data_IF_575041564518
#
_entry.id   IF_575041564518
#
_cell.length_a   1.000
_cell.length_b   1.000
_cell.length_c   1.000
_cell.angle_alpha   90.00
_cell.angle_beta   90.00
_cell.angle_gamma   90.00
#
_symmetry.space_group_name_H-M   'P 1'
#
loop_
_entity.id
_entity.type
_entity.pdbx_description
1 polymer ?
#
# COMPACT_ATOMS: atom_id res chain seq x y z
N UNK A 1 -40.22 25.49 -14.78
CA UNK A 1 -38.80 25.29 -13.96
C UNK A 1 -38.64 24.25 -14.58
N UNK A 2 -37.24 24.57 -14.55
CA UNK A 2 -36.14 23.38 -15.25
C UNK A 2 -34.88 22.87 -13.94
N UNK A 3 -35.46 21.69 -13.65
CA UNK A 3 -34.00 21.28 -12.00
C UNK A 3 -32.84 21.27 -13.21
N UNK A 4 -31.80 20.78 -12.57
CA UNK A 4 -30.80 20.54 -12.97
C UNK A 4 -30.64 18.99 -12.42
N UNK A 5 -30.27 17.70 -13.54
CA UNK A 5 -30.22 16.70 -12.86
C UNK A 5 -28.64 16.88 -11.67
N UNK A 6 -29.38 15.74 -10.73
CA UNK A 6 -28.23 15.05 -9.74
C UNK A 6 -27.36 14.57 -10.31
N UNK A 7 -25.73 15.14 -10.10
CA UNK A 7 -24.56 15.08 -10.49
C UNK A 7 -24.02 13.25 -10.33
N UNK A 8 -25.16 12.52 -9.22
CA UNK A 8 -25.12 11.32 -8.87
C UNK A 8 -26.12 10.45 -8.53
N UNK A 9 -25.90 9.27 -9.65
CA UNK A 9 -27.48 8.57 -9.50
C UNK A 9 -27.69 7.97 -8.35
N UNK A 10 -28.56 7.04 -8.55
CA UNK A 10 -29.28 6.36 -6.83
C UNK A 10 -27.83 5.13 -7.02
N UNK A 11 -27.72 4.68 -8.17
CA UNK A 11 -26.72 3.41 -8.25
C UNK A 11 -25.36 4.19 -7.45
N UNK A 12 -25.02 5.29 -8.24
CA UNK A 12 -23.59 5.48 -7.24
C UNK A 12 -23.94 5.77 -5.94
N UNK A 13 -25.04 6.47 -5.31
CA UNK A 13 -25.22 6.34 -4.07
C UNK A 13 -25.58 5.09 -3.21
N UNK A 14 -25.63 4.07 -3.70
CA UNK A 14 -25.64 3.06 -3.34
C UNK A 14 -24.21 2.23 -3.54
N UNK A 15 -23.73 2.67 -4.50
CA UNK A 15 -22.21 1.81 -4.38
C UNK A 15 -21.29 2.44 -3.33
N UNK A 16 -21.36 4.09 -2.92
CA UNK A 16 -21.01 4.38 -2.16
C UNK A 16 -20.85 3.97 -0.74
N UNK A 17 -22.49 4.12 -0.49
CA UNK A 17 -22.90 3.04 1.14
C UNK A 17 -22.50 1.50 1.38
N UNK A 18 -22.65 1.22 -0.16
CA UNK A 18 -21.79 -0.44 -0.21
C UNK A 18 -20.31 -0.40 0.28
N UNK A 19 -19.81 0.17 -0.51
CA UNK A 19 -18.72 0.57 0.08
C UNK A 19 -18.30 1.09 1.19
N UNK A 20 -19.07 1.56 2.23
CA UNK A 20 -18.38 1.82 3.28
C UNK A 20 -19.07 0.57 4.02
N UNK A 21 -20.32 0.38 4.33
CA UNK A 21 -20.52 -1.08 5.17
C UNK A 21 -19.42 -2.14 5.19
N UNK A 22 -18.91 -2.34 3.62
CA UNK A 22 -17.73 -3.11 3.38
C UNK A 22 -16.54 -3.07 4.12
N UNK A 23 -16.14 -1.47 3.74
CA UNK A 23 -14.82 -0.56 4.70
C UNK A 23 -14.82 -1.07 6.37
N UNK A 24 -16.16 -0.57 7.18
CA UNK A 24 -16.47 -0.72 8.23
C UNK A 24 -16.38 -2.62 8.62
N UNK A 25 -17.24 -3.48 8.40
CA UNK A 25 -16.85 -4.82 8.32
C UNK A 25 -15.06 -5.46 7.90
N UNK A 26 -14.17 -4.19 8.10
CA UNK A 26 -13.18 -4.74 7.35
C UNK A 26 -12.08 -4.11 8.69
N UNK A 27 -10.44 -4.48 8.65
CA UNK A 27 -9.81 -4.45 9.87
C UNK A 27 -9.01 -3.06 9.30
N UNK A 28 -8.73 -1.90 9.25
CA UNK A 28 -7.61 -0.48 8.11
C UNK A 28 -6.33 -1.29 8.79
N UNK A 29 -5.79 -1.80 9.06
CA UNK A 29 -4.21 -2.31 9.40
C UNK A 29 -4.29 -3.18 7.96
N UNK A 30 -4.84 -4.59 8.32
CA UNK A 30 -4.28 -5.86 7.20
C UNK A 30 -5.36 -5.87 6.02
N UNK A 31 -6.83 -5.34 6.34
CA UNK A 31 -7.58 -5.71 5.28
C UNK A 31 -8.59 -6.46 5.28
N UNK A 32 -8.55 -7.26 6.89
CA UNK A 32 -8.69 -8.64 7.10
C UNK A 32 -10.50 -8.43 7.43
N UNK A 33 -11.01 -9.69 7.88
CA UNK A 33 -12.40 -9.18 8.33
C UNK A 33 -11.94 -8.57 9.67
N UNK A 34 -13.30 -7.73 10.06
CA UNK A 34 -12.50 -7.07 11.47
C UNK A 34 -12.89 -8.20 12.89
N UNK A 35 -14.05 -8.76 12.37
CA UNK A 35 -14.49 -9.76 13.62
C UNK A 35 -13.37 -10.99 13.86
N UNK A 36 -12.45 -11.06 13.31
CA UNK A 36 -11.44 -12.31 13.07
C UNK A 36 -9.96 -11.81 13.47
N UNK A 37 -9.79 -10.20 13.49
CA UNK A 37 -9.28 -9.28 14.39
C UNK A 37 -9.44 -9.22 15.33
N UNK A 38 -10.46 -8.78 16.24
CA UNK A 38 -11.26 -8.14 17.29
C UNK A 38 -11.87 -9.54 18.23
N UNK A 39 -11.81 -10.77 17.80
CA UNK A 39 -12.12 -11.73 18.89
C UNK A 39 -11.42 -11.93 19.93
N UNK A 40 -12.21 -11.99 21.01
CA UNK A 40 -11.45 -11.76 22.33
C UNK A 40 -11.42 -13.56 22.67
N UNK A 41 -11.96 -14.69 21.54
CA UNK A 41 -11.53 -15.97 22.09
C UNK A 41 -10.94 -16.92 21.67
N UNK A 42 -9.52 -16.19 21.76
CA UNK A 42 -8.29 -17.36 21.96
C UNK A 42 -8.32 -18.45 21.81
N UNK A 43 -8.07 -19.20 20.60
CA UNK A 43 -8.13 -20.21 20.11
C UNK A 43 -7.26 -20.60 18.34
N UNK A 44 -7.19 -19.00 18.33
CA UNK A 44 -6.67 -18.76 16.87
C UNK A 44 -5.09 -18.59 17.12
N UNK A 45 -3.89 -19.35 17.20
CA UNK A 45 -2.57 -18.83 17.04
C UNK A 45 -2.29 -18.55 15.74
N UNK A 46 -2.24 -17.41 15.41
CA UNK A 46 -1.87 -16.47 14.40
C UNK A 46 0.04 -16.39 14.31
N UNK A 47 0.47 -17.70 13.58
CA UNK A 47 1.50 -17.84 13.28
C UNK A 47 2.15 -16.61 12.39
N UNK A 48 2.41 -15.35 12.42
CA UNK A 48 3.16 -14.66 11.14
C UNK A 48 4.62 -15.02 11.33
N UNK A 49 4.92 -15.18 10.30
CA UNK A 49 6.32 -15.43 9.78
C UNK A 49 7.35 -14.35 9.80
N UNK A 50 8.36 -14.37 9.90
CA UNK A 50 9.30 -13.22 9.88
C UNK A 50 8.90 -12.65 8.68
N UNK A 51 8.82 -11.25 8.68
CA UNK A 51 8.97 -10.50 7.62
C UNK A 51 10.12 -10.67 6.81
N UNK A 52 9.89 -11.31 5.10
CA UNK A 52 10.46 -10.96 4.38
C UNK A 52 11.16 -9.48 3.94
N UNK A 53 12.72 -9.48 4.03
CA UNK A 53 13.19 -8.70 3.23
C UNK A 53 12.95 -8.39 1.71
N UNK A 54 12.92 -7.50 1.50
CA UNK A 54 12.61 -7.12 -0.47
C UNK A 54 14.12 -7.09 -0.52
N UNK A 55 14.09 -7.89 -1.86
CA UNK A 55 15.74 -8.28 -2.13
C UNK A 55 16.48 -7.10 -2.79
N UNK A 56 15.22 -6.81 -3.71
CA UNK A 56 15.90 -5.66 -4.86
C UNK A 56 16.06 -3.93 -4.16
N UNK A 57 15.27 -4.17 -2.94
CA UNK A 57 15.82 -2.56 -2.24
C UNK A 57 17.32 -2.83 -1.38
N UNK A 58 17.10 -3.99 -0.65
CA UNK A 58 18.47 -4.28 0.11
C UNK A 58 19.72 -3.92 -0.68
N UNK A 59 19.80 -5.09 -1.88
CA UNK A 59 20.61 -5.36 -3.32
C UNK A 59 20.80 -3.34 -3.25
N UNK A 60 19.92 -2.62 -3.68
CA UNK A 60 19.94 -1.04 -3.93
C UNK A 60 20.77 -0.56 -2.71
N UNK A 61 20.59 -0.57 -1.60
CA UNK A 61 20.83 -0.16 -0.30
C UNK A 61 22.69 -0.50 -0.11
N UNK A 62 22.56 -1.80 -0.35
CA UNK A 62 24.20 -2.54 -0.28
C UNK A 62 24.87 -1.24 -1.54
N UNK A 63 24.70 -1.39 -2.70
CA UNK A 63 25.31 -0.76 -3.89
C UNK A 63 25.12 0.70 -3.68
N UNK A 64 24.52 1.66 -2.84
CA UNK A 64 24.67 2.40 -2.71
C UNK A 64 25.50 3.29 -1.47
N UNK A 65 25.57 2.48 -0.40
CA UNK A 65 26.16 2.52 0.78
C UNK A 65 27.86 2.23 0.37
N UNK A 66 28.14 1.35 -0.79
CA UNK A 66 29.62 1.00 -1.30
C UNK A 66 30.41 2.63 -2.09
N UNK A 67 29.32 3.49 -1.96
CA UNK A 67 29.91 4.83 -2.61
C UNK A 67 29.31 5.88 -2.00
N UNK A 68 28.80 6.13 -0.59
CA UNK A 68 27.96 6.74 0.26
C UNK A 68 29.11 7.89 0.23
N UNK A 69 30.34 7.68 0.18
CA UNK A 69 32.02 8.53 0.98
C UNK A 69 32.13 9.35 -0.67
N UNK A 70 31.22 8.89 -1.49
CA UNK A 70 32.01 9.85 -2.87
C UNK A 70 31.02 10.52 -3.36
N UNK A 71 31.93 11.63 -3.76
CA UNK A 71 31.60 13.31 -4.17
C UNK A 71 30.11 12.63 -5.30
N UNK A 72 29.00 13.37 -5.01
CA UNK A 72 27.93 12.81 -5.54
C UNK A 72 26.72 11.53 -4.84
N UNK A 73 27.24 11.03 -3.88
CA UNK A 73 26.67 9.71 -3.83
C UNK A 73 25.06 9.82 -3.45
N UNK A 74 24.15 11.56 -3.02
CA UNK A 74 23.00 11.38 -3.01
C UNK A 74 22.47 11.35 -4.60
N UNK A 75 23.13 11.33 -5.46
CA UNK A 75 22.76 11.15 -7.01
C UNK A 75 22.73 10.11 -7.43
N UNK A 76 23.10 9.23 -6.69
CA UNK A 76 23.43 7.46 -6.91
C UNK A 76 21.96 6.82 -6.76
N UNK A 77 20.72 7.49 -8.01
CA UNK A 77 19.61 7.15 -7.52
C UNK A 77 18.88 6.23 -9.34
N UNK A 78 19.87 6.05 -10.08
CA UNK A 78 19.46 5.72 -11.26
C UNK A 78 20.21 5.37 -12.21
N UNK A 79 20.56 3.78 -12.65
CA UNK A 79 21.66 3.85 -13.81
C UNK A 79 21.54 4.62 -15.30
N UNK A 80 22.39 5.63 -15.77
CA UNK A 80 22.07 6.11 -16.75
C UNK A 80 23.07 6.13 -17.90
N UNK A 81 23.02 5.37 -18.89
CA UNK A 81 24.06 5.54 -19.95
C UNK A 81 23.54 6.58 -21.14
N UNK A 82 24.65 7.59 -21.51
CA UNK A 82 24.51 8.64 -22.29
C UNK A 82 25.10 7.79 -23.44
N UNK A 83 24.26 7.27 -24.11
CA UNK A 83 24.84 7.18 -26.02
C UNK A 83 24.76 8.64 -26.67
N UNK A 84 26.10 8.91 -26.94
CA UNK A 84 26.50 10.22 -27.64
C UNK A 84 26.41 9.43 -29.18
N UNK A 85 25.98 10.43 -30.05
CA UNK A 85 25.54 10.14 -31.57
C UNK A 85 27.03 11.04 -32.50
#
# INVERSE_FOLDING_TARGET
MTCREPEWSDDDRAWMLALAYYRDTRCPLCGGDIRDCTAPEDDVVVTVPPPRRCLATDELRLATDQHKDKPGAGALLWRTEVRRR
#
